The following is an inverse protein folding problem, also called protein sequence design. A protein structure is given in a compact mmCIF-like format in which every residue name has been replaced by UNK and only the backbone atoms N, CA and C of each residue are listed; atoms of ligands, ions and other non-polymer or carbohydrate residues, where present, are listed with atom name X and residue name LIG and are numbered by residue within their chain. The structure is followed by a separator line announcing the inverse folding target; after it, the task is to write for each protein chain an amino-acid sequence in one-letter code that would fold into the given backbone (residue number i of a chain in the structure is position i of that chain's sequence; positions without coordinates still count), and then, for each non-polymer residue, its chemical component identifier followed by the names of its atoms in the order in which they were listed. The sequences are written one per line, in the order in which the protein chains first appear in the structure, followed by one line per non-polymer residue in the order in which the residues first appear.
data_IF_392391892462
#
_entry.id   IF_392391892462
#
_cell.length_a   1.000
_cell.length_b   1.000
_cell.length_c   1.000
_cell.angle_alpha   90.00
_cell.angle_beta   90.00
_cell.angle_gamma   90.00
#
_symmetry.space_group_name_H-M   'P 1'
#
loop_
_entity.id
_entity.type
_entity.pdbx_description
1 polymer ?
#
# COMPACT_ATOMS: atom_id res chain seq x y z
N UNK A 1 -4.58 23.14 -13.74
CA UNK A 1 -3.49 23.02 -12.57
C UNK A 1 -3.85 21.18 -13.09
N UNK A 2 -2.42 21.09 -12.86
CA UNK A 2 -2.10 19.97 -13.39
C UNK A 2 -2.39 19.37 -12.43
N UNK A 3 -2.78 17.99 -11.89
CA UNK A 3 -3.19 17.20 -10.77
C UNK A 3 -2.47 15.89 -11.16
N UNK A 4 -1.28 15.69 -10.81
CA UNK A 4 -0.60 14.82 -10.40
C UNK A 4 -1.15 13.85 -10.02
N UNK A 5 -2.08 12.75 -10.61
CA UNK A 5 -2.76 12.63 -10.16
C UNK A 5 -2.08 10.88 -9.73
N UNK A 6 -1.89 10.41 -8.15
CA UNK A 6 -1.07 9.92 -7.47
C UNK A 6 -1.86 8.35 -7.07
N UNK A 7 -1.66 7.29 -7.67
CA UNK A 7 -2.48 6.30 -7.16
C UNK A 7 -2.22 5.50 -6.10
N UNK A 8 -0.76 6.19 -5.04
CA UNK A 8 -0.38 5.34 -4.54
C UNK A 8 -1.43 5.27 -3.20
N UNK A 9 -2.03 6.57 -3.10
CA UNK A 9 -2.91 6.76 -1.91
C UNK A 9 -4.28 5.82 -1.99
N UNK A 10 -4.55 5.70 -3.31
CA UNK A 10 -5.51 4.42 -3.36
C UNK A 10 -5.35 3.47 -3.05
N UNK A 11 -4.08 2.53 -3.37
CA UNK A 11 -3.70 1.72 -2.75
C UNK A 11 -3.49 1.40 -1.52
N UNK A 12 -3.20 2.66 -0.97
CA UNK A 12 -2.95 3.08 0.71
C UNK A 12 -4.20 2.58 1.35
N UNK A 13 -5.49 2.93 0.39
CA UNK A 13 -6.48 2.73 1.44
C UNK A 13 -6.77 1.76 1.17
N UNK A 14 -6.25 0.92 -0.03
CA UNK A 14 -6.74 -0.76 0.17
C UNK A 14 -6.26 -1.57 0.71
N UNK A 15 -4.80 -1.16 1.53
CA UNK A 15 -3.64 -1.78 2.11
C UNK A 15 -4.47 -1.49 3.41
N UNK A 16 -5.01 -0.45 4.23
CA UNK A 16 -6.05 -0.28 5.51
C UNK A 16 -6.88 -1.06 5.49
N UNK A 17 -7.82 -1.30 4.74
CA UNK A 17 -9.27 -2.05 4.73
C UNK A 17 -8.96 -3.18 4.50
N UNK A 18 -7.61 -4.23 3.52
CA UNK A 18 -7.27 -5.24 3.86
C UNK A 18 -6.70 -5.66 5.27
N UNK A 19 -6.30 -4.76 5.83
CA UNK A 19 -5.44 -5.24 7.16
C UNK A 19 -6.92 -5.07 8.22
N UNK A 20 -7.62 -4.19 8.11
CA UNK A 20 -8.99 -4.96 8.98
C UNK A 20 -9.49 -5.86 8.78
N UNK A 21 -9.79 -6.17 7.21
CA UNK A 21 -10.48 -7.67 7.41
C UNK A 21 -9.80 -8.67 7.74
N UNK A 22 -8.07 -8.77 8.09
CA UNK A 22 -7.56 -9.40 8.77
C UNK A 22 -7.59 -9.77 9.80
N UNK A 23 -8.05 -8.22 10.90
CA UNK A 23 -8.50 -8.40 11.64
C UNK A 23 -9.39 -8.93 12.90
N UNK A 24 -10.08 -8.70 11.52
CA UNK A 24 -11.54 -9.08 12.02
C UNK A 24 -11.71 -10.58 11.63
N UNK A 25 -11.06 -10.98 10.67
CA UNK A 25 -10.82 -12.69 10.30
C UNK A 25 -10.92 -13.37 11.75
N UNK A 26 -12.15 -14.65 11.23
CA UNK A 26 -11.87 -15.53 12.15
C UNK A 26 -11.28 -16.74 12.33
N UNK A 27 -10.57 -16.86 11.29
CA UNK A 27 -9.40 -18.06 10.60
C UNK A 27 -8.18 -17.45 10.35
N UNK A 28 -7.25 -18.37 10.79
CA UNK A 28 -5.82 -17.87 10.12
C UNK A 28 -5.70 -17.84 9.10
N UNK A 29 -6.65 -19.07 8.24
CA UNK A 29 -6.11 -18.78 7.00
C UNK A 29 -6.63 -17.79 6.05
N UNK A 30 -7.87 -17.21 6.96
CA UNK A 30 -8.28 -15.97 5.65
C UNK A 30 -7.85 -14.85 6.32
N UNK A 31 -7.60 -14.50 7.75
CA UNK A 31 -6.05 -13.85 7.99
C UNK A 31 -5.20 -13.33 7.19
N UNK A 32 -4.20 -14.77 7.14
CA UNK A 32 -3.22 -14.57 5.87
C UNK A 32 -3.57 -14.06 4.97
N UNK A 33 -4.25 -14.63 4.03
CA UNK A 33 -5.01 -14.36 3.04
C UNK A 33 -5.60 -12.46 2.74
N UNK A 34 -6.24 -12.10 3.70
CA UNK A 34 -6.37 -10.66 4.38
C UNK A 34 -4.58 -9.94 3.90
N UNK A 35 -3.89 -10.43 5.05
CA UNK A 35 -2.44 -9.60 4.84
C UNK A 35 -1.62 -9.97 3.83
N UNK A 36 -1.99 -11.07 2.66
CA UNK A 36 -1.09 -10.89 1.48
C UNK A 36 -1.53 -9.78 0.76
N UNK A 37 -2.95 -9.81 0.80
CA UNK A 37 -3.93 -9.03 0.02
C UNK A 37 -3.50 -7.53 0.44
N UNK A 38 -2.92 -7.14 1.67
CA UNK A 38 -3.00 -5.47 2.28
C UNK A 38 -0.97 -5.27 1.43
N UNK A 39 -0.07 -6.20 1.46
CA UNK A 39 1.07 -6.93 1.11
C UNK A 39 1.26 -6.59 -0.15
N UNK A 40 0.14 -7.09 -1.04
CA UNK A 40 0.59 -6.86 -2.42
C UNK A 40 -0.10 -5.31 -2.92
N UNK A 41 -1.03 -4.74 -2.25
CA UNK A 41 -1.35 -3.37 -2.28
C UNK A 41 -0.39 -2.66 -2.08
N UNK A 42 0.25 -2.68 -0.74
CA UNK A 42 1.52 -1.96 -0.28
C UNK A 42 2.38 -2.04 -1.26
N UNK A 43 3.09 -3.26 -2.13
CA UNK A 43 3.64 -3.10 -3.07
C UNK A 43 3.24 -2.21 -4.27
N UNK A 44 2.11 -2.34 -4.54
CA UNK A 44 1.78 -1.63 -5.57
C UNK A 44 2.00 -0.26 -5.38
N UNK A 45 1.61 0.12 -4.08
CA UNK A 45 1.67 1.74 -3.80
C UNK A 45 3.09 2.34 -3.59
N UNK A 46 3.88 1.46 -3.09
CA UNK A 46 5.58 2.01 -3.19
C UNK A 46 5.75 1.70 -4.81
N UNK A 47 5.25 1.00 -5.90
CA UNK A 47 5.71 1.47 -7.01
C UNK A 47 5.13 2.30 -7.63
N UNK A 48 3.65 2.73 -7.53
CA UNK A 48 3.55 4.06 -7.75
C UNK A 48 4.38 5.73 -7.25
N UNK A 49 4.38 5.38 -6.19
CA UNK A 49 5.39 6.02 -5.45
C UNK A 49 6.67 6.70 -6.00
N UNK A 50 7.06 5.81 -6.58
CA UNK A 50 8.54 5.19 -6.64
C UNK A 50 8.38 5.89 -8.92
N UNK A 51 7.59 5.50 -9.36
CA UNK A 51 7.41 6.04 -10.56
C UNK A 51 7.42 7.96 -10.77
N UNK A 52 6.17 8.54 -9.40
CA UNK A 52 5.95 9.54 -9.37
C UNK A 52 7.54 10.45 -8.55
N UNK A 53 8.41 9.69 -8.29
CA UNK A 53 9.35 9.94 -7.53
C UNK A 53 9.30 11.03 -6.29
N UNK A 54 8.39 10.73 -6.05
CA UNK A 54 7.48 10.69 -4.30
C UNK A 54 8.07 9.74 -3.29
N UNK A 55 9.45 9.09 -3.18
CA UNK A 55 9.45 8.16 -2.63
C UNK A 55 10.16 8.76 -1.05
N UNK A 56 9.66 8.54 0.15
CA UNK A 56 10.43 9.57 0.92
C UNK A 56 11.57 8.32 1.52
N UNK A 57 11.42 7.13 0.75
CA UNK A 57 12.56 6.40 1.52
C UNK A 57 14.11 6.27 0.82
N UNK A 58 13.55 7.12 -0.62
CA UNK A 58 14.87 7.39 -1.37
C UNK A 58 15.31 8.45 -0.92
N UNK A 59 14.50 9.49 -0.36
CA UNK A 59 14.81 10.77 -0.08
C UNK A 59 15.93 10.83 0.61
N UNK A 60 15.58 9.66 1.98
CA UNK A 60 15.99 9.37 3.11
C UNK A 60 17.44 9.11 2.90
N UNK A 61 17.78 8.12 1.97
CA UNK A 61 18.69 7.48 1.72
C UNK A 61 20.52 8.52 1.06
N UNK A 62 19.13 9.48 -0.14
CA UNK A 62 20.30 10.34 -0.58
C UNK A 62 21.27 10.96 0.24
N UNK A 63 20.72 11.20 1.66
CA UNK A 63 21.94 11.42 2.43
C UNK A 63 22.59 10.47 3.25
#
# INVERSE_FOLDING_TARGET
MSVSFDRSEYYWQWVDESVAFANAATTNEARAQHYATADFYRQLAEFEANLTGRSPQSVARLN
#
